data_IF_979287928286
#
_entry.id   IF_979287928286
#
_cell.length_a   1.000
_cell.length_b   1.000
_cell.length_c   1.000
_cell.angle_alpha   90.00
_cell.angle_beta   90.00
_cell.angle_gamma   90.00
#
_symmetry.space_group_name_H-M   'P 1'
#
loop_
_entity.id
_entity.type
_entity.pdbx_description
1 polymer ?
#
# COMPACT_ATOMS: atom_id res chain seq x y z
N UNK A 1 5.79 -33.07 -1.63
CA UNK A 1 4.51 -33.02 -2.71
C UNK A 1 5.32 -32.76 -4.21
N UNK A 2 4.55 -32.54 -5.01
CA UNK A 2 5.26 -32.65 -5.97
C UNK A 2 4.68 -31.24 -7.16
N UNK A 3 6.17 -30.42 -7.21
CA UNK A 3 5.60 -28.92 -7.55
C UNK A 3 4.84 -29.12 -8.93
N UNK A 4 3.80 -28.35 -8.99
CA UNK A 4 3.11 -28.38 -10.52
C UNK A 4 4.00 -27.55 -11.41
N UNK A 5 4.20 -27.95 -12.46
CA UNK A 5 4.38 -27.03 -13.56
C UNK A 5 3.43 -26.43 -14.50
N UNK A 6 3.27 -25.13 -14.39
CA UNK A 6 2.67 -24.34 -14.77
C UNK A 6 3.20 -23.23 -16.03
N UNK A 7 3.02 -23.84 -17.49
CA UNK A 7 3.61 -23.43 -18.60
C UNK A 7 2.72 -21.92 -18.38
N UNK A 8 3.72 -20.75 -18.51
CA UNK A 8 3.08 -19.74 -18.60
C UNK A 8 4.38 -18.58 -19.95
N UNK A 9 3.37 -17.91 -20.49
CA UNK A 9 4.23 -16.55 -21.59
C UNK A 9 4.52 -15.63 -21.42
N UNK A 10 5.61 -15.52 -21.26
CA UNK A 10 6.09 -14.03 -20.67
C UNK A 10 5.99 -13.05 -21.84
N UNK A 11 5.73 -12.07 -21.99
CA UNK A 11 5.75 -10.71 -22.48
C UNK A 11 7.15 -10.28 -22.06
N UNK A 12 7.84 -9.57 -22.99
CA UNK A 12 9.12 -8.84 -22.71
C UNK A 12 9.32 -7.61 -23.06
N UNK A 13 9.02 -6.82 -23.18
CA UNK A 13 8.53 -5.17 -23.19
C UNK A 13 9.54 -4.41 -23.21
N UNK A 14 10.34 -3.29 -23.41
CA UNK A 14 10.57 -2.27 -23.35
C UNK A 14 9.95 -0.63 -23.24
N UNK A 15 10.09 0.05 -21.78
CA UNK A 15 9.55 1.12 -21.71
C UNK A 15 10.39 1.75 -22.18
N UNK A 16 9.77 2.86 -22.59
CA UNK A 16 9.81 4.43 -23.19
C UNK A 16 9.13 5.25 -22.80
N UNK A 17 8.75 4.81 -21.66
CA UNK A 17 8.24 6.30 -21.21
C UNK A 17 9.61 7.35 -20.57
N UNK A 18 9.29 8.85 -20.94
CA UNK A 18 10.39 9.49 -20.50
C UNK A 18 11.27 10.19 -19.41
N UNK A 19 11.14 8.82 -18.57
CA UNK A 19 11.52 9.00 -16.96
C UNK A 19 11.67 7.71 -16.42
N UNK A 20 11.42 6.32 -17.15
CA UNK A 20 11.92 5.09 -17.07
C UNK A 20 11.93 4.23 -18.51
N UNK A 21 13.37 4.00 -17.97
CA UNK A 21 14.31 3.32 -19.19
C UNK A 21 14.50 1.73 -18.90
N UNK A 22 14.16 0.80 -19.28
CA UNK A 22 13.79 -0.87 -18.51
C UNK A 22 13.08 -1.66 -19.62
N UNK A 23 13.34 -2.90 -18.86
CA UNK A 23 12.72 -3.69 -19.82
C UNK A 23 11.66 -4.20 -18.50
N UNK A 24 10.70 -4.84 -18.74
CA UNK A 24 9.42 -5.06 -17.96
C UNK A 24 9.13 -6.71 -18.93
N UNK A 25 8.64 -7.28 -17.49
CA UNK A 25 8.18 -8.80 -17.86
C UNK A 25 6.96 -8.62 -17.69
N UNK A 26 5.97 -8.94 -18.06
CA UNK A 26 4.64 -9.49 -17.59
C UNK A 26 3.93 -11.04 -18.07
N UNK A 27 2.89 -11.09 -17.46
CA UNK A 27 1.98 -12.26 -18.11
C UNK A 27 1.28 -11.88 -19.14
N UNK A 28 0.95 -10.78 -19.68
CA UNK A 28 0.13 -10.13 -20.72
C UNK A 28 0.97 -9.49 -21.62
N UNK A 29 0.45 -8.96 -23.23
CA UNK A 29 1.10 -8.33 -23.92
C UNK A 29 0.61 -6.87 -23.44
N UNK A 30 1.27 -6.16 -22.87
CA UNK A 30 1.39 -4.52 -22.33
C UNK A 30 1.08 -3.39 -24.04
N UNK A 31 1.58 -4.02 -25.21
CA UNK A 31 1.80 -2.55 -26.36
C UNK A 31 0.86 -2.22 -26.53
N UNK A 32 -0.87 -2.40 -25.97
CA UNK A 32 -1.54 -1.09 -26.00
C UNK A 32 -1.70 -0.40 -24.70
N UNK A 33 -0.44 -0.52 -24.19
CA UNK A 33 -0.46 0.70 -23.25
C UNK A 33 0.43 2.12 -23.60
N UNK A 34 0.48 2.96 -23.57
CA UNK A 34 1.45 4.01 -23.96
C UNK A 34 2.76 3.33 -23.20
N UNK A 35 4.29 3.55 -23.98
CA UNK A 35 5.42 3.29 -23.44
C UNK A 35 5.86 2.11 -23.72
N UNK A 36 5.27 0.88 -23.67
CA UNK A 36 5.52 0.01 -23.88
C UNK A 36 5.62 -0.86 -25.13
N UNK A 37 6.84 -1.19 -25.83
CA UNK A 37 7.30 -1.97 -27.01
C UNK A 37 7.46 -3.22 -26.94
N UNK A 38 6.94 -4.37 -27.15
CA UNK A 38 6.70 -6.08 -27.26
C UNK A 38 8.23 -6.36 -28.09
N UNK A 39 8.96 -6.40 -27.47
CA UNK A 39 10.43 -7.09 -28.06
C UNK A 39 10.54 -8.59 -28.29
N UNK A 40 9.78 -9.56 -27.24
CA UNK A 40 9.86 -10.99 -27.71
C UNK A 40 9.20 -11.28 -26.49
N UNK A 41 8.85 -12.81 -26.98
CA UNK A 41 7.73 -13.71 -25.89
C UNK A 41 8.67 -14.55 -25.17
N UNK A 42 8.65 -15.26 -24.38
CA UNK A 42 9.53 -16.51 -23.77
C UNK A 42 8.20 -17.74 -23.20
N UNK A 43 8.43 -18.69 -23.58
CA UNK A 43 7.50 -19.61 -22.54
C UNK A 43 8.26 -20.07 -21.56
N UNK A 44 8.52 -19.98 -20.29
CA UNK A 44 8.63 -20.94 -19.30
C UNK A 44 7.82 -21.93 -18.82
N UNK A 45 8.39 -22.63 -17.91
CA UNK A 45 7.43 -23.38 -16.47
C UNK A 45 8.22 -22.66 -15.19
N UNK A 46 6.55 -22.42 -14.79
CA UNK A 46 7.08 -22.12 -12.90
C UNK A 46 6.42 -23.13 -12.82
N UNK A 47 7.72 -23.94 -11.34
CA UNK A 47 7.09 -24.33 -10.46
C UNK A 47 6.62 -24.06 -8.97
N UNK A 48 5.09 -24.67 -8.61
CA UNK A 48 4.71 -23.83 -7.80
C UNK A 48 4.04 -25.08 -7.21
N UNK A 49 4.48 -24.96 -5.72
CA UNK A 49 4.06 -26.19 -4.70
C UNK A 49 2.78 -25.47 -4.65
N UNK A 50 1.85 -26.64 -4.23
CA UNK A 50 0.57 -26.56 -4.76
C UNK A 50 0.19 -26.29 -2.81
N UNK A 51 0.29 -25.17 -2.31
CA UNK A 51 -0.24 -24.62 -0.99
C UNK A 51 -1.32 -25.35 -0.42
N UNK A 52 -1.73 -25.94 0.81
CA UNK A 52 -2.19 -26.29 1.89
C UNK A 52 -3.25 -25.51 1.78
N UNK A 53 -4.74 -25.68 1.90
CA UNK A 53 -5.85 -24.80 2.61
C UNK A 53 -5.30 -23.69 3.64
N UNK A 54 -4.62 -24.43 4.66
CA UNK A 54 -4.27 -23.69 5.85
C UNK A 54 -3.06 -22.96 5.94
N UNK A 55 -2.38 -22.75 4.46
CA UNK A 55 -1.29 -21.64 4.63
C UNK A 55 -1.81 -20.47 3.35
N UNK A 56 -2.62 -20.89 2.44
CA UNK A 56 -3.89 -20.03 2.17
C UNK A 56 -4.94 -19.04 2.79
N UNK A 57 -5.41 -19.87 3.98
CA UNK A 57 -5.75 -19.12 5.11
C UNK A 57 -4.58 -18.24 6.00
N UNK A 58 -3.78 -18.70 6.40
CA UNK A 58 -2.85 -18.47 7.10
C UNK A 58 -1.99 -17.17 6.31
N UNK A 59 -1.85 -17.14 4.85
CA UNK A 59 -1.52 -15.38 4.50
C UNK A 59 -2.73 -14.41 4.83
N UNK A 60 -4.01 -15.12 4.08
CA UNK A 60 -5.17 -14.20 4.13
C UNK A 60 -5.26 -13.61 5.68
N UNK A 61 -4.87 -13.98 6.53
CA UNK A 61 -5.13 -13.61 8.19
C UNK A 61 -3.98 -12.55 8.52
N UNK A 62 -2.82 -12.92 7.81
CA UNK A 62 -1.90 -12.26 7.99
C UNK A 62 -1.93 -10.65 7.44
N UNK A 63 -2.53 -10.97 6.08
CA UNK A 63 -3.05 -9.82 5.26
C UNK A 63 -3.85 -8.72 6.06
N UNK A 64 -4.70 -9.50 6.87
CA UNK A 64 -6.26 -8.87 7.49
C UNK A 64 -5.58 -8.05 8.72
N UNK A 65 -4.58 -8.71 9.44
CA UNK A 65 -4.07 -8.27 10.77
C UNK A 65 -3.24 -7.32 10.18
N UNK A 66 -2.23 -7.08 9.51
CA UNK A 66 -1.47 -5.64 9.00
C UNK A 66 -2.49 -4.46 8.82
N UNK A 67 -3.90 -5.07 7.79
CA UNK A 67 -4.25 -3.76 7.41
C UNK A 67 -5.40 -3.32 8.73
N UNK A 68 -5.73 -4.27 10.01
CA UNK A 68 -6.35 -3.97 11.10
C UNK A 68 -5.47 -2.89 11.64
N UNK A 69 -3.70 -3.38 11.65
CA UNK A 69 -2.93 -3.23 12.16
C UNK A 69 -2.81 -1.25 12.18
N UNK A 70 -2.50 -1.26 10.63
CA UNK A 70 -2.54 -0.26 9.88
C UNK A 70 -3.72 0.86 10.01
N UNK A 71 -4.80 0.58 9.88
CA UNK A 71 -6.45 1.10 10.31
C UNK A 71 -6.33 1.76 11.62
N UNK A 72 -5.62 0.78 12.62
CA UNK A 72 -5.69 1.39 14.45
C UNK A 72 -4.67 1.93 14.48
N UNK A 73 -3.85 2.61 13.67
CA UNK A 73 -2.26 3.50 13.95
C UNK A 73 -2.95 4.67 13.15
N UNK A 74 -3.23 4.48 12.14
CA UNK A 74 -4.14 5.61 11.51
C UNK A 74 -5.62 6.44 12.72
N UNK A 75 -6.27 5.75 13.24
CA UNK A 75 -7.41 6.33 13.60
C UNK A 75 -7.05 6.76 15.06
N UNK A 76 -5.91 5.99 15.65
CA UNK A 76 -5.35 6.75 16.88
C UNK A 76 -4.37 7.72 17.03
N UNK A 77 -3.71 7.94 15.80
CA UNK A 77 -3.04 9.46 15.86
C UNK A 77 -4.28 10.42 15.18
N UNK A 78 -5.72 10.07 14.85
CA UNK A 78 -6.55 10.82 14.16
C UNK A 78 -7.29 11.52 15.29
N UNK A 79 -8.07 10.63 16.35
CA UNK A 79 -8.29 10.43 17.86
C UNK A 79 -7.24 11.34 18.82
N UNK A 80 -5.83 11.52 18.57
CA UNK A 80 -5.20 12.36 19.75
C UNK A 80 -5.10 13.56 18.80
N UNK A 81 -5.33 13.82 17.52
CA UNK A 81 -5.58 15.14 16.96
C UNK A 81 -6.76 15.99 17.26
N UNK A 82 -7.65 15.38 17.22
CA UNK A 82 -9.32 15.80 17.89
C UNK A 82 -9.57 16.09 18.87
N UNK A 83 -8.68 15.23 19.79
CA UNK A 83 -8.82 15.43 21.48
C UNK A 83 -7.78 16.33 21.68
N UNK A 84 -6.65 17.04 20.93
CA UNK A 84 -6.00 18.01 20.82
C UNK A 84 -6.76 19.18 20.42
N UNK A 85 -7.38 19.07 19.73
CA UNK A 85 -8.32 20.60 19.36
C UNK A 85 -9.83 20.55 20.34
N UNK A 86 -10.25 19.50 20.50
CA UNK A 86 -11.06 19.86 21.79
C UNK A 86 -10.28 20.39 22.91
N UNK A 87 -9.11 20.12 22.93
CA UNK A 87 -8.59 20.68 24.80
C UNK A 87 -8.31 22.26 24.27
N UNK A 88 -8.07 22.54 23.00
CA UNK A 88 -7.42 23.76 22.52
C UNK A 88 -8.48 24.93 22.61
N UNK A 89 -9.68 24.22 22.38
CA UNK A 89 -10.89 25.03 22.49
C UNK A 89 -11.46 25.30 23.90
N UNK A 90 -11.97 24.12 24.67
CA UNK A 90 -12.10 24.39 25.95
C UNK A 90 -10.90 25.39 26.89
N UNK A 91 -9.45 25.23 26.68
CA UNK A 91 -8.41 26.10 26.98
C UNK A 91 -9.02 27.67 27.06
N UNK A 92 -9.49 28.17 25.96
CA UNK A 92 -9.90 29.50 25.85
C UNK A 92 -11.05 30.10 26.53
N UNK A 93 -11.63 28.86 27.37
CA UNK A 93 -12.85 29.66 28.32
C UNK A 93 -12.25 30.29 29.54
N UNK A 94 -11.17 29.54 30.10
CA UNK A 94 -10.34 29.66 31.27
C UNK A 94 -8.89 30.51 31.63
N UNK A 95 -9.16 31.89 30.93
CA UNK A 95 -8.03 33.01 31.06
C UNK A 95 -9.45 33.59 31.42
N UNK A 96 -9.60 33.67 32.80
CA UNK A 96 -10.09 35.50 33.06
C UNK A 96 -9.05 36.12 33.03
N UNK A 97 -9.67 37.15 32.00
CA UNK A 97 -9.14 38.55 31.77
C UNK A 97 -9.05 39.05 33.47
N UNK A 98 -8.15 39.35 34.12
CA UNK A 98 -8.33 40.16 35.47
C UNK A 98 -8.53 41.45 34.95
N UNK A 99 -8.87 42.41 34.66
CA UNK A 99 -9.23 43.52 34.22
C UNK A 99 -8.87 44.99 35.45
N UNK A 100 -8.04 44.17 35.76
CA UNK A 100 -7.44 44.84 37.25
C UNK A 100 -6.01 45.11 37.95
N UNK A 101 -5.03 45.11 36.71
CA UNK A 101 -4.17 45.37 36.97
C UNK A 101 -3.32 46.69 35.65
N UNK A 102 -4.36 47.96 36.00
CA UNK A 102 -3.65 48.75 35.64
C UNK A 102 -3.29 50.25 36.33
N UNK A 103 -1.85 49.88 36.75
CA UNK A 103 -1.79 50.85 37.86
C UNK A 103 -1.71 52.38 37.30
N UNK A 104 -2.45 53.12 37.69
CA UNK A 104 -2.50 54.47 38.27
C UNK A 104 -1.34 55.26 38.09
#
# INVERSE_FOLDING_TARGET
MKALQIPVTLFIHATTFPLTEGFEVATADMTSFRGYVLLETRQIHIDVNQPEPIDIIGKQVEVLQLEKARLADATYKRIAEIDDQVQQLLCIEHCPIEADELPY
#
